data_IF_062316314374
#
_entry.id   IF_062316314374
#
_cell.length_a   1.000
_cell.length_b   1.000
_cell.length_c   1.000
_cell.angle_alpha   90.00
_cell.angle_beta   90.00
_cell.angle_gamma   90.00
#
_symmetry.space_group_name_H-M   'P 1'
#
loop_
_entity.id
_entity.type
_entity.pdbx_description
1 polymer ?
#
# COMPACT_ATOMS: atom_id res chain seq x y z
N UNK A 1 -22.34 12.50 14.37
CA UNK A 1 -21.51 12.14 12.83
C UNK A 1 -20.47 13.05 12.56
N UNK A 2 -19.47 12.58 12.35
CA UNK A 2 -18.39 13.64 11.87
C UNK A 2 -18.91 14.29 10.49
N UNK A 3 -18.75 15.09 9.96
CA UNK A 3 -18.96 15.99 8.74
C UNK A 3 -18.59 15.33 7.95
N UNK A 4 -19.74 14.76 6.64
CA UNK A 4 -18.63 14.11 5.47
C UNK A 4 -17.49 14.94 5.03
N UNK A 5 -17.49 15.70 4.62
CA UNK A 5 -16.15 16.77 4.11
C UNK A 5 -15.14 16.58 5.02
N UNK A 6 -15.08 16.20 6.55
CA UNK A 6 -13.52 15.97 7.52
C UNK A 6 -13.37 14.61 7.02
N UNK A 7 -14.46 13.28 6.75
CA UNK A 7 -14.07 12.48 6.75
C UNK A 7 -12.74 12.30 5.33
N UNK A 8 -13.13 13.13 4.44
CA UNK A 8 -12.74 12.90 3.11
C UNK A 8 -11.43 13.87 2.65
N UNK A 9 -10.76 15.04 4.07
CA UNK A 9 -10.03 15.49 3.88
C UNK A 9 -9.02 14.30 4.12
N UNK A 10 -7.62 14.56 3.32
CA UNK A 10 -6.57 13.63 3.44
C UNK A 10 -5.01 14.22 3.53
N UNK A 11 -3.99 13.64 3.49
CA UNK A 11 -2.52 14.08 4.11
C UNK A 11 -1.79 12.66 3.40
N UNK A 12 -0.62 13.47 2.75
CA UNK A 12 0.41 12.58 2.46
C UNK A 12 0.50 11.29 3.54
N UNK A 13 1.15 9.90 3.54
CA UNK A 13 1.46 9.49 4.22
C UNK A 13 2.97 9.73 5.04
N UNK A 14 3.48 9.84 6.11
CA UNK A 14 4.36 10.42 6.15
C UNK A 14 5.13 9.11 6.85
N UNK A 15 4.55 7.89 7.43
CA UNK A 15 5.45 6.78 8.23
C UNK A 15 4.78 5.28 8.14
N UNK A 16 6.12 5.13 7.70
CA UNK A 16 5.47 3.30 7.13
C UNK A 16 6.23 2.05 7.71
N UNK A 17 5.24 1.12 8.37
CA UNK A 17 6.14 0.10 8.78
C UNK A 17 5.85 -1.21 7.63
N UNK A 18 7.19 -1.29 7.85
CA UNK A 18 7.49 -2.84 6.62
C UNK A 18 7.33 -4.05 7.25
N UNK A 19 6.40 -5.27 6.76
CA UNK A 19 6.15 -6.29 8.21
C UNK A 19 7.16 -7.42 7.45
N UNK A 20 7.59 -7.88 6.29
CA UNK A 20 8.98 -8.27 6.02
C UNK A 20 9.30 -8.30 4.94
N UNK A 21 10.87 -8.34 4.82
CA UNK A 21 12.20 -8.24 3.65
C UNK A 21 12.28 -6.88 3.58
N UNK A 22 12.62 -5.66 4.42
CA UNK A 22 12.83 -4.69 4.52
C UNK A 22 13.65 -3.98 3.07
N UNK A 23 14.84 -5.05 2.75
CA UNK A 23 15.64 -5.10 1.99
C UNK A 23 14.84 -5.20 0.48
N UNK A 24 13.66 -5.50 -0.06
CA UNK A 24 12.59 -5.36 -1.04
C UNK A 24 11.72 -3.79 -0.82
N UNK A 25 11.72 -3.53 0.40
CA UNK A 25 10.96 -1.76 0.11
C UNK A 25 11.71 -0.46 0.16
N UNK A 26 11.81 0.05 -0.68
CA UNK A 26 12.10 1.42 -0.57
C UNK A 26 11.28 2.67 -0.20
N UNK A 27 11.59 3.08 0.52
CA UNK A 27 11.17 4.60 0.42
C UNK A 27 11.86 5.95 1.19
N UNK A 28 11.28 6.43 0.10
CA UNK A 28 11.74 8.18 -0.43
C UNK A 28 11.06 9.16 -0.09
N UNK A 29 11.12 9.40 1.15
CA UNK A 29 9.91 10.93 1.73
C UNK A 29 10.50 12.07 0.71
N UNK A 30 11.48 12.16 0.35
CA UNK A 30 11.79 13.74 -0.36
C UNK A 30 11.07 13.55 -2.13
N UNK A 31 10.69 12.21 -2.48
CA UNK A 31 10.11 12.22 -3.82
C UNK A 31 8.39 11.44 -3.65
N UNK A 32 7.78 11.40 -2.42
CA UNK A 32 7.20 10.82 -2.01
C UNK A 32 6.70 9.58 -2.68
N UNK A 33 7.42 8.86 -2.90
CA UNK A 33 7.77 7.63 -3.15
C UNK A 33 7.65 5.95 -2.42
N UNK A 34 6.70 4.77 -2.72
CA UNK A 34 7.23 3.57 -1.90
C UNK A 34 8.05 2.74 -3.08
N UNK A 35 8.58 1.79 -2.97
CA UNK A 35 8.75 0.53 -4.25
C UNK A 35 8.95 -0.51 -3.45
N UNK A 36 8.01 -1.51 -3.56
CA UNK A 36 8.37 -2.95 -3.66
C UNK A 36 8.22 -3.61 -4.55
N UNK A 37 9.64 -4.53 -4.08
CA UNK A 37 10.44 -5.12 -5.41
C UNK A 37 10.06 -7.21 -5.31
N UNK A 38 9.78 -7.45 -6.42
CA UNK A 38 9.27 -8.69 -5.92
C UNK A 38 10.38 -9.62 -6.85
N UNK A 39 11.51 -10.42 -6.08
CA UNK A 39 12.79 -11.48 -7.16
C UNK A 39 12.74 -12.72 -6.06
N UNK A 40 13.66 -12.98 -6.39
CA UNK A 40 14.21 -14.20 -5.45
C UNK A 40 14.55 -14.43 -4.13
N UNK A 41 14.24 -13.10 -3.64
CA UNK A 41 13.47 -12.95 -1.82
C UNK A 41 12.67 -13.08 -1.52
N UNK A 42 11.67 -13.19 -2.64
CA UNK A 42 10.15 -13.15 -2.45
C UNK A 42 9.87 -11.33 -2.96
N UNK A 43 8.85 -11.47 -2.11
CA UNK A 43 8.67 -9.78 -2.15
C UNK A 43 8.35 -8.92 -1.23
N UNK A 44 7.56 -7.84 -0.81
CA UNK A 44 7.46 -7.55 0.62
C UNK A 44 6.22 -6.54 1.13
N UNK A 45 5.80 -6.21 2.19
CA UNK A 45 4.87 -5.28 2.43
C UNK A 45 4.99 -4.59 3.42
N UNK A 46 3.88 -3.19 3.24
CA UNK A 46 4.33 -2.02 3.76
C UNK A 46 2.88 -2.03 4.35
N UNK A 47 2.74 -0.65 4.87
CA UNK A 47 1.42 -0.52 5.53
C UNK A 47 1.70 0.86 6.72
N UNK A 48 0.31 1.51 6.55
CA UNK A 48 0.31 2.62 7.80
C UNK A 48 0.87 2.38 9.18
N UNK A 49 1.35 2.88 10.01
CA UNK A 49 1.95 2.77 11.48
C UNK A 49 0.42 2.76 12.18
N UNK A 50 -0.91 3.49 11.86
CA UNK A 50 -1.85 3.97 12.59
C UNK A 50 -3.60 3.39 11.78
N UNK A 51 -4.30 2.48 12.59
CA UNK A 51 -5.34 2.22 12.00
C UNK A 51 -6.22 3.71 11.90
N UNK A 52 -7.12 3.62 10.56
CA UNK A 52 -8.25 4.47 10.13
C UNK A 52 -9.60 4.07 10.70
N UNK A 53 -10.41 4.62 10.63
CA UNK A 53 -12.26 4.29 10.76
C UNK A 53 -12.53 4.83 9.53
N UNK A 54 -12.86 4.63 8.28
CA UNK A 54 -13.57 5.16 7.29
C UNK A 54 -12.14 6.04 6.77
N UNK A 55 -12.60 7.31 5.39
CA UNK A 55 -12.02 8.22 5.15
C UNK A 55 -11.92 7.53 3.72
N UNK A 56 -10.76 8.61 2.96
CA UNK A 56 -10.47 8.50 1.86
C UNK A 56 -8.51 7.83 1.65
N UNK A 57 -8.14 6.96 0.83
CA UNK A 57 -7.14 6.34 0.87
C UNK A 57 -6.97 6.39 -0.81
N UNK A 58 -5.79 7.54 -0.82
CA UNK A 58 -5.15 6.83 -2.44
C UNK A 58 -3.61 6.84 -2.70
N UNK A 59 -3.23 6.30 -3.84
CA UNK A 59 -1.96 6.48 -4.19
C UNK A 59 -2.07 6.25 -5.87
N UNK A 60 -0.71 7.11 -6.54
CA UNK A 60 -0.75 6.63 -7.75
C UNK A 60 0.38 4.98 -8.38
N UNK A 61 -0.27 4.54 -8.37
CA UNK A 61 0.14 3.70 -8.76
C UNK A 61 0.88 3.33 -10.09
N UNK A 62 2.52 2.75 -10.15
CA UNK A 62 3.09 2.57 -11.97
C UNK A 62 2.81 0.53 -11.34
N UNK A 63 2.45 -0.25 -12.02
CA UNK A 63 2.99 -1.60 -11.27
C UNK A 63 4.46 -2.10 -12.47
N UNK A 64 4.55 -3.44 -11.74
CA UNK A 64 5.62 -4.03 -12.52
C UNK A 64 5.60 -4.01 -13.92
N UNK A 65 7.10 -3.85 -14.68
CA UNK A 65 6.96 -4.10 -16.23
C UNK A 65 6.97 -5.57 -16.42
N UNK A 66 7.32 -6.23 -17.77
CA UNK A 66 7.55 -7.60 -17.93
C UNK A 66 6.58 -8.52 -17.76
N UNK A 67 6.90 -9.45 -17.90
CA UNK A 67 5.76 -10.65 -17.96
C UNK A 67 5.60 -10.84 -16.47
N UNK A 68 4.55 -10.34 -15.64
CA UNK A 68 4.30 -10.55 -14.42
C UNK A 68 3.40 -11.67 -13.98
N UNK A 69 3.05 -12.51 -14.91
CA UNK A 69 2.01 -13.47 -14.73
C UNK A 69 2.85 -14.39 -13.27
N UNK A 70 1.65 -14.71 -12.81
CA UNK A 70 1.52 -15.28 -10.98
C UNK A 70 1.70 -14.40 -10.20
N UNK A 71 1.99 -13.39 -10.08
CA UNK A 71 1.75 -12.01 -9.49
C UNK A 71 0.92 -11.41 -8.96
N UNK A 72 0.95 -11.30 -7.93
CA UNK A 72 -0.47 -10.02 -7.41
C UNK A 72 0.34 -8.88 -6.36
N UNK A 73 -0.02 -7.87 -7.04
CA UNK A 73 0.24 -6.25 -6.65
C UNK A 73 -0.91 -5.45 -6.07
N UNK A 74 -0.80 -4.85 -5.01
CA UNK A 74 -1.95 -4.65 -4.50
C UNK A 74 -2.06 -3.54 -3.96
N UNK A 75 -2.89 -2.82 -3.62
CA UNK A 75 -3.20 -1.75 -2.23
C UNK A 75 -4.63 -2.30 -1.33
N UNK A 76 -4.73 -2.20 -0.16
CA UNK A 76 -5.73 -2.65 0.35
C UNK A 76 -5.95 -2.25 1.82
N UNK A 77 -7.37 -1.65 2.35
CA UNK A 77 -7.20 -1.91 4.06
C UNK A 77 -7.62 -2.88 4.61
N UNK A 78 -6.95 -3.19 5.64
CA UNK A 78 -7.10 -4.49 6.38
C UNK A 78 -7.02 -4.42 7.96
N UNK A 79 -7.87 -4.74 8.31
CA UNK A 79 -8.16 -4.34 10.28
C UNK A 79 -6.81 -5.36 10.93
N UNK A 80 -6.52 -6.30 10.56
CA UNK A 80 -5.19 -6.77 10.78
C UNK A 80 -4.79 -7.75 10.07
N UNK A 81 -3.84 -8.19 8.52
CA UNK A 81 -3.41 -8.80 7.94
C UNK A 81 -2.89 -9.90 8.66
N UNK A 82 -3.44 -11.31 8.20
CA UNK A 82 -3.34 -12.66 8.74
C UNK A 82 -4.27 -12.95 9.60
N UNK A 83 -5.29 -11.70 10.08
CA UNK A 83 -6.12 -12.51 11.16
C UNK A 83 -7.48 -13.00 10.37
N UNK A 84 -8.16 -13.55 10.87
CA UNK A 84 -9.08 -15.27 10.62
C UNK A 84 -10.27 -14.11 10.11
N UNK A 85 -10.79 -13.16 11.09
CA UNK A 85 -11.55 -12.34 11.41
C UNK A 85 -11.54 -10.64 10.93
N UNK A 86 -10.72 -10.52 10.20
CA UNK A 86 -10.63 -9.49 9.70
C UNK A 86 -11.81 -8.89 8.68
N UNK A 87 -11.97 -7.35 8.53
CA UNK A 87 -12.25 -6.64 7.46
C UNK A 87 -11.42 -5.79 6.65
N UNK A 88 -11.90 -5.56 5.58
CA UNK A 88 -10.90 -5.27 4.39
C UNK A 88 -11.37 -5.20 3.11
N UNK A 89 -10.97 -4.22 2.66
CA UNK A 89 -11.25 -4.08 1.23
C UNK A 89 -10.31 -3.29 0.30
N UNK A 90 -10.20 -4.27 -1.21
CA UNK A 90 -9.32 -4.13 -1.76
C UNK A 90 -9.02 -3.54 -3.10
N UNK A 91 -7.84 -3.42 -3.62
CA UNK A 91 -7.16 -3.51 -4.73
C UNK A 91 -6.33 -4.59 -5.32
N UNK A 92 -6.52 -5.61 -6.11
CA UNK A 92 -5.74 -6.45 -6.14
C UNK A 92 -5.33 -6.46 -7.99
N UNK A 93 -4.19 -6.45 -8.44
CA UNK A 93 -4.14 -6.52 -10.05
C UNK A 93 -3.16 -7.76 -10.08
N UNK A 94 -4.05 -8.85 -11.09
CA UNK A 94 -3.61 -10.29 -11.73
C UNK A 94 -2.69 -10.35 -12.49
N UNK A 95 -1.76 -10.69 -11.95
CA UNK A 95 -0.20 -10.60 -13.05
C UNK A 95 -0.32 -11.27 -14.42
N UNK A 96 -1.06 -11.99 -14.13
CA UNK A 96 -1.25 -12.49 -15.68
C UNK A 96 -2.07 -11.68 -17.16
N UNK A 97 -3.19 -10.55 -15.99
CA UNK A 97 -3.37 -9.86 -17.51
C UNK A 97 -3.46 -7.99 -16.23
N UNK A 98 -2.66 -7.57 -16.71
CA UNK A 98 -2.23 -5.98 -16.35
C UNK A 98 -3.20 -5.02 -16.76
N UNK A 99 -4.54 -5.87 -17.91
CA UNK A 99 -5.21 -4.67 -18.04
C UNK A 99 -6.61 -5.11 -16.89
N UNK A 100 -6.70 -5.48 -15.67
CA UNK A 100 -7.62 -5.68 -15.69
C UNK A 100 -7.28 -5.21 -13.84
N UNK A 101 -8.02 -5.15 -13.33
CA UNK A 101 -8.17 -5.03 -11.85
C UNK A 101 -9.51 -5.84 -11.06
N UNK A 102 -8.92 -6.82 -9.83
CA UNK A 102 -9.92 -7.04 -9.12
C UNK A 102 -10.10 -6.15 -7.60
N UNK A 103 -11.57 -6.12 -7.17
CA UNK A 103 -11.94 -5.53 -6.22
C UNK A 103 -12.60 -6.17 -5.22
N UNK A 104 -12.46 -6.47 -4.04
CA UNK A 104 -12.98 -7.09 -3.08
C UNK A 104 -13.22 -6.77 -1.69
N UNK A 105 -14.34 -6.90 -0.93
CA UNK A 105 -13.88 -6.87 0.49
C UNK A 105 -14.33 -7.97 1.15
N UNK A 106 -13.96 -7.69 2.30
CA UNK A 106 -14.08 -8.94 3.84
C UNK A 106 -15.33 -8.30 4.56
N UNK A 107 -16.02 -8.80 5.39
CA UNK A 107 -16.62 -8.47 6.84
C UNK A 107 -16.46 -9.96 8.00
N UNK A 108 -15.63 -9.40 9.06
CA UNK A 108 -15.67 -10.98 9.87
C UNK A 108 -14.87 -12.08 9.17
N UNK A 109 -13.88 -11.64 8.52
CA UNK A 109 -13.18 -12.69 7.11
C UNK A 109 -13.85 -13.16 6.26
N UNK A 110 -15.07 -13.21 6.02
CA UNK A 110 -15.93 -13.46 4.77
C UNK A 110 -15.84 -12.75 3.67
N UNK A 111 -15.28 -12.96 2.84
CA UNK A 111 -14.76 -12.60 1.48
C UNK A 111 -15.89 -12.68 0.61
N UNK A 112 -15.28 -13.31 -0.30
CA UNK A 112 -16.24 -13.61 -2.39
C UNK A 112 -16.81 -12.51 -2.68
N UNK A 113 -16.58 -11.69 -2.61
CA UNK A 113 -17.41 -10.35 -3.29
C UNK A 113 -16.30 -9.99 -4.93
N UNK A 114 -15.89 -10.97 -4.99
CA UNK A 114 -14.58 -10.10 -6.54
C UNK A 114 -15.62 -9.75 -7.41
N UNK A 115 -14.83 -8.40 -8.09
CA UNK A 115 -15.23 -7.96 -8.99
C UNK A 115 -13.70 -8.11 -10.07
N UNK A 116 -14.11 -8.40 -11.27
CA UNK A 116 -13.20 -7.60 -12.19
C UNK A 116 -13.58 -6.59 -12.89
N UNK A 117 -12.44 -5.70 -13.09
CA UNK A 117 -12.92 -4.06 -14.28
C UNK A 117 -11.89 -4.19 -14.93
N UNK A 118 -12.27 -3.44 -16.02
CA UNK A 118 -11.27 -3.35 -17.09
C UNK A 118 -10.86 -2.08 -16.96
N UNK A 119 -9.46 -2.12 -17.34
CA UNK A 119 -8.90 -0.45 -16.93
C UNK A 119 -9.17 0.38 -18.11
N UNK A 120 -9.11 -0.07 -19.26
CA UNK A 120 -8.92 0.28 -20.13
C UNK A 120 -7.26 0.70 -20.72
N UNK A 121 -6.48 0.11 -19.87
CA UNK A 121 -4.27 0.68 -19.71
C UNK A 121 -4.21 -0.30 -19.22
N UNK A 122 -3.25 -0.42 -19.49
CA UNK A 122 -1.98 -1.75 -19.17
C UNK A 122 -0.86 -0.40 -17.81
N UNK A 123 -1.55 -1.30 -16.65
CA UNK A 123 -1.51 -0.59 -14.90
C UNK A 123 0.33 -0.40 -15.10
N UNK A 124 0.99 -1.44 -15.72
CA UNK A 124 2.51 -0.71 -15.70
C UNK A 124 2.54 0.60 -16.62
N UNK A 125 1.74 0.91 -17.55
CA UNK A 125 2.33 2.14 -18.55
C UNK A 125 2.26 3.33 -17.80
N UNK A 126 2.45 3.57 -16.75
CA UNK A 126 3.22 4.95 -16.19
C UNK A 126 2.12 5.24 -14.90
N UNK A 127 2.02 6.05 -14.33
CA UNK A 127 1.11 6.25 -13.18
C UNK A 127 -0.26 6.70 -13.39
N UNK A 128 -1.22 5.76 -12.19
CA UNK A 128 -2.84 5.57 -12.10
C UNK A 128 -2.98 6.05 -10.97
N UNK A 129 -4.50 6.80 -10.84
CA UNK A 129 -4.52 6.98 -9.44
C UNK A 129 -5.82 5.92 -9.02
N UNK A 130 -5.47 4.92 -7.83
CA UNK A 130 -6.81 4.24 -7.73
C UNK A 130 -6.64 4.94 -5.80
N UNK A 131 -8.24 4.45 -5.92
CA UNK A 131 -8.52 5.55 -4.57
C UNK A 131 -10.00 4.62 -3.86
N UNK A 132 -9.68 4.79 -2.16
CA UNK A 132 -10.98 4.05 -1.82
C UNK A 132 -11.44 4.86 -0.80
N UNK A 133 -13.02 4.95 -1.07
CA UNK A 133 -13.64 5.55 -0.22
C UNK A 133 -14.52 4.96 0.79
N UNK A 134 -13.87 5.35 1.54
CA UNK A 134 -14.72 4.47 2.62
C UNK A 134 -15.54 5.12 3.59
N UNK A 135 -16.98 4.61 3.43
CA UNK A 135 -17.56 5.33 4.62
C UNK A 135 -18.85 4.49 5.64
N UNK A 136 -19.58 4.81 6.76
CA UNK A 136 -19.92 3.96 6.96
C UNK A 136 -21.09 3.44 6.36
N UNK A 137 -21.76 3.77 5.72
CA UNK A 137 -22.61 3.28 4.58
C UNK A 137 -22.40 3.05 3.22
N UNK A 138 -21.09 3.34 3.05
CA UNK A 138 -20.59 3.00 1.21
C UNK A 138 -19.33 2.91 1.33
N UNK A 139 -18.65 2.07 0.25
CA UNK A 139 -17.01 1.85 -0.40
C UNK A 139 -17.34 2.05 -1.74
N UNK A 140 -16.45 3.14 -2.07
CA UNK A 140 -16.27 3.54 -3.53
C UNK A 140 -14.57 2.95 -4.13
N UNK A 141 -14.32 2.05 -4.73
CA UNK A 141 -13.74 2.31 -5.91
C UNK A 141 -13.29 3.14 -6.85
N UNK A 142 -12.72 4.16 -7.13
CA UNK A 142 -11.92 4.89 -7.58
C UNK A 142 -10.50 4.75 -8.50
N UNK A 143 -10.70 4.65 -9.81
CA UNK A 143 -9.63 5.22 -10.66
C UNK A 143 -9.78 6.41 -11.96
N UNK A 144 -8.20 6.80 -11.52
CA UNK A 144 -8.35 8.71 -12.43
C UNK A 144 -9.42 8.90 -12.62
N UNK A 145 -10.28 9.01 -10.90
CA UNK A 145 -11.36 9.91 -10.74
C UNK A 145 -12.53 9.56 -11.26
N UNK A 146 -12.87 8.13 -11.66
CA UNK A 146 -14.04 7.41 -12.02
C UNK A 146 -14.29 6.71 -11.18
N UNK A 147 -15.97 5.89 -10.68
CA UNK A 147 -15.96 5.22 -9.73
C UNK A 147 -15.92 4.25 -10.46
N UNK A 148 -15.56 2.95 -10.41
CA UNK A 148 -15.37 1.78 -10.80
C UNK A 148 -16.39 1.05 -10.63
N UNK A 149 -16.10 1.41 -8.82
CA UNK A 149 -17.09 0.16 -8.25
C UNK A 149 -17.94 1.06 -6.62
N UNK A 150 -19.10 0.67 -6.26
CA UNK A 150 -19.90 1.06 -5.27
C UNK A 150 -20.33 -0.03 -4.61
N UNK A 151 -19.90 -0.03 -3.13
CA UNK A 151 -21.17 -1.03 -2.38
C UNK A 151 -21.60 0.08 -1.37
N UNK A 152 -22.60 -0.45 -1.10
CA UNK A 152 -23.73 0.13 -0.34
C UNK A 152 -24.09 -1.13 1.18
N UNK A 153 -24.12 -0.06 2.40
CA UNK A 153 -24.56 -1.21 3.46
C UNK A 153 -26.35 -1.50 2.98
N UNK A 154 -26.16 -2.85 3.36
CA UNK A 154 -27.91 -2.60 3.33
C UNK A 154 -28.00 -3.50 4.74
N UNK A 155 -29.31 -2.89 5.47
CA UNK A 155 -29.62 -3.65 6.80
C UNK A 155 -29.24 -4.79 7.19
N UNK A 156 -29.45 -6.05 6.89
CA UNK A 156 -29.28 -7.44 7.03
C UNK A 156 -27.39 -8.02 6.48
N UNK A 157 -26.93 -7.18 5.51
CA UNK A 157 -26.04 -7.63 4.83
C UNK A 157 -24.25 -6.65 6.15
N UNK A 158 -23.71 -7.72 6.69
CA UNK A 158 -22.58 -7.51 7.58
C UNK A 158 -21.36 -6.45 6.48
N UNK A 159 -20.63 -5.35 6.96
CA UNK A 159 -20.31 -4.20 6.05
C UNK A 159 -19.06 -4.26 6.93
N UNK A 160 -17.85 -3.61 6.54
CA UNK A 160 -16.48 -3.09 7.18
C UNK A 160 -16.43 -2.08 7.93
N UNK A 161 -16.11 -2.13 9.47
CA UNK A 161 -16.61 -1.34 10.84
C UNK A 161 -15.44 -1.63 11.64
N UNK A 162 -14.30 -2.11 11.38
CA UNK A 162 -13.32 -2.34 12.31
C UNK A 162 -12.46 -1.55 11.73
N UNK A 163 -11.30 -0.67 12.81
CA UNK A 163 -10.52 0.16 12.28
C UNK A 163 -9.33 -0.61 11.19
N UNK A 164 -9.12 0.04 10.18
CA UNK A 164 -7.82 -0.36 9.40
C UNK A 164 -6.94 0.22 8.71
N UNK A 165 -5.61 -0.88 8.84
CA UNK A 165 -4.65 0.28 8.17
C UNK A 165 -4.78 0.19 6.53
N UNK A 166 -3.74 0.62 6.02
CA UNK A 166 -3.34 1.06 5.02
C UNK A 166 -2.34 0.27 4.39
N UNK A 167 -2.13 -1.12 3.34
CA UNK A 167 -1.15 -1.70 2.96
C UNK A 167 -1.41 -1.64 2.19
N UNK A 168 0.06 -1.68 1.24
CA UNK A 168 0.56 -2.97 -0.05
C UNK A 168 1.14 -4.27 -0.26
N UNK A 169 1.37 -4.87 -0.98
CA UNK A 169 1.93 -6.05 -0.74
C UNK A 169 2.41 -5.96 -2.51
N UNK A 170 3.50 -6.93 -3.05
CA UNK A 170 3.67 -8.05 -3.84
C UNK A 170 3.83 -9.72 -3.76
N UNK A 171 3.23 -10.39 -4.33
CA UNK A 171 3.56 -11.43 -3.56
C UNK A 171 3.14 -12.63 -4.88
N UNK A 172 3.44 -13.83 -5.03
CA UNK A 172 3.28 -14.89 -5.63
C UNK A 172 2.36 -15.70 -5.73
N UNK A 173 0.90 -15.61 -6.28
CA UNK A 173 0.05 -15.69 -6.37
C UNK A 173 -0.18 -16.98 -7.39
N UNK A 174 0.50 -17.75 -7.88
CA UNK A 174 0.58 -18.63 -8.85
C UNK A 174 0.44 -20.04 -8.28
N UNK A 175 0.05 -20.34 -7.12
CA UNK A 175 0.04 -21.33 -5.94
C UNK A 175 -1.69 -21.22 -5.84
N UNK A 176 -2.55 -20.49 -6.01
CA UNK A 176 -4.01 -19.91 -5.76
C UNK A 176 -4.70 -20.61 -6.77
N UNK A 177 -5.59 -21.68 -6.58
CA UNK A 177 -6.36 -22.37 -7.71
C UNK A 177 -5.57 -22.82 -8.77
N UNK A 178 -4.63 -23.80 -8.67
CA UNK A 178 -3.99 -24.06 -9.56
C UNK A 178 -3.46 -23.04 -10.62
N UNK A 179 -3.28 -21.61 -10.48
CA UNK A 179 -2.88 -20.63 -11.17
C UNK A 179 -3.90 -20.26 -11.77
N UNK A 180 -5.37 -20.69 -11.51
CA UNK A 180 -6.23 -19.83 -12.80
C UNK A 180 -6.29 -18.49 -12.40
N UNK A 181 -5.78 -17.78 -11.04
CA UNK A 181 -6.07 -16.52 -10.38
C UNK A 181 -5.20 -15.33 -10.70
N UNK A 182 -3.92 -15.85 -10.40
CA UNK A 182 -3.27 -14.75 -10.96
C UNK A 182 -2.10 -15.31 -12.30
N UNK A 183 -2.64 -16.38 -12.54
CA UNK A 183 -1.65 -17.09 -13.80
C UNK A 183 -0.28 -18.14 -13.06
N UNK A 184 0.31 -18.92 -14.24
CA UNK A 184 1.81 -19.56 -13.25
C UNK A 184 3.03 -18.53 -13.10
N UNK A 185 3.64 -18.76 -12.18
CA UNK A 185 4.92 -17.79 -11.84
C UNK A 185 6.15 -18.07 -13.00
N UNK A 186 5.84 -17.33 -13.89
CA UNK A 186 7.34 -17.26 -14.73
C UNK A 186 9.05 -16.92 -14.39
N UNK A 187 8.89 -15.43 -13.93
CA UNK A 187 10.25 -15.10 -13.07
C UNK A 187 11.33 -14.81 -14.06
N UNK A 188 11.25 -14.48 -15.94
CA UNK A 188 11.94 -14.42 -16.20
C UNK A 188 12.40 -12.89 -16.60
N UNK A 189 11.41 -11.69 -15.76
CA UNK A 189 11.72 -10.00 -15.90
C UNK A 189 12.14 -9.78 -14.50
N UNK A 190 12.51 -10.71 -13.63
CA UNK A 190 12.80 -10.22 -12.44
C UNK A 190 13.99 -8.91 -12.61
N UNK A 191 13.55 -8.21 -11.89
CA UNK A 191 13.03 -8.00 -10.56
C UNK A 191 11.49 -7.16 -10.94
N UNK A 192 10.59 -7.20 -9.96
CA UNK A 192 9.15 -6.81 -10.62
C UNK A 192 9.70 -6.19 -9.33
N UNK A 193 9.09 -4.54 -10.12
CA UNK A 193 8.85 -3.28 -9.13
C UNK A 193 7.78 -2.63 -9.12
N UNK A 194 7.08 -2.71 -8.68
CA UNK A 194 5.47 -2.02 -8.27
C UNK A 194 5.90 -0.64 -7.69
N UNK A 195 5.63 0.48 -7.64
CA UNK A 195 5.64 1.67 -7.54
C UNK A 195 4.24 2.59 -7.21
N UNK A 196 4.53 2.63 -6.14
CA UNK A 196 3.70 3.52 -5.06
C UNK A 196 3.74 5.56 -4.61
N UNK A 197 3.29 6.57 -5.23
CA UNK A 197 3.55 7.49 -5.42
C UNK A 197 2.30 8.40 -4.97
N UNK A 198 2.70 9.56 -4.03
CA UNK A 198 1.77 10.29 -3.14
C UNK A 198 0.90 9.84 -2.64
N UNK A 199 1.01 8.56 -1.77
CA UNK A 199 -0.14 8.25 -1.51
C UNK A 199 -0.94 8.68 0.07
N UNK A 200 -1.80 9.29 -0.29
CA UNK A 200 -2.76 9.36 0.67
C UNK A 200 -3.18 9.05 1.91
N UNK A 201 -3.53 9.24 3.20
CA UNK A 201 -4.21 8.86 4.11
C UNK A 201 -5.75 9.85 4.62
N UNK A 202 -6.49 9.70 5.48
CA UNK A 202 -7.27 10.42 6.24
C UNK A 202 -7.15 11.34 6.89
N UNK A 203 -7.25 12.55 7.56
CA UNK A 203 -6.67 13.57 8.50
C UNK A 203 -7.01 13.48 9.87
N UNK A 204 -8.30 13.16 10.00
CA UNK A 204 -9.30 13.13 11.01
C UNK A 204 -9.71 11.47 11.43
N UNK A 205 -9.52 10.67 10.88
CA UNK A 205 -9.67 9.40 11.44
C UNK A 205 -8.93 8.10 11.94
N UNK A 206 -7.74 8.94 12.20
CA UNK A 206 -6.48 7.75 12.58
C UNK A 206 -7.30 7.54 13.66
N UNK A 207 -6.83 6.13 14.32
CA UNK A 207 -7.17 5.80 15.08
C UNK A 207 -5.99 5.26 15.96
N UNK A 208 -5.66 6.15 17.53
CA UNK A 208 -4.66 5.36 17.97
C UNK A 208 -4.44 4.05 18.89
N UNK A 209 -3.57 3.49 18.58
CA UNK A 209 -3.32 2.19 18.81
C UNK A 209 -3.21 2.37 20.70
N UNK A 210 -4.04 1.59 21.22
CA UNK A 210 -3.15 1.35 22.66
C UNK A 210 -1.99 1.13 22.61
N UNK A 211 -1.30 1.72 23.22
CA UNK A 211 0.43 1.09 23.43
C UNK A 211 0.37 -0.04 24.63
N UNK A 212 0.48 -1.14 24.54
CA UNK A 212 0.65 -2.25 24.57
C UNK A 212 1.85 -3.12 23.79
N UNK A 213 2.07 -3.03 22.77
CA UNK A 213 3.53 -3.69 22.00
C UNK A 213 4.62 -2.71 22.02
N UNK A 214 5.79 -3.57 22.39
CA UNK A 214 6.94 -3.17 22.19
C UNK A 214 7.44 -2.80 20.94
N UNK A 215 8.16 -1.32 20.89
CA UNK A 215 8.31 -1.00 19.26
C UNK A 215 9.20 -1.89 18.79
N UNK A 216 8.88 -1.65 17.49
CA UNK A 216 9.98 -2.61 16.64
C UNK A 216 11.07 -1.35 16.18
N UNK A 217 12.36 -1.99 16.57
CA UNK A 217 13.18 -0.51 15.51
C UNK A 217 13.13 0.01 14.32
N UNK A 218 12.83 1.41 14.60
CA UNK A 218 12.87 2.15 13.11
C UNK A 218 14.56 2.29 12.52
N UNK A 219 14.71 1.34 11.54
CA UNK A 219 15.92 1.07 10.65
C UNK A 219 16.05 2.38 9.72
N UNK A 220 16.44 3.69 10.34
CA UNK A 220 17.19 5.14 9.56
C UNK A 220 17.83 4.40 8.44
N UNK A 221 17.62 4.57 7.47
CA UNK A 221 18.95 4.64 6.64
C UNK A 221 19.53 6.08 6.47
N UNK A 222 20.86 5.90 6.87
CA UNK A 222 22.06 6.51 6.93
C UNK A 222 22.47 6.80 5.84
N UNK A 223 22.74 7.47 4.90
CA UNK A 223 23.84 7.36 4.31
C UNK A 223 24.93 8.19 4.79
N UNK A 224 25.74 8.17 4.14
CA UNK A 224 27.45 8.20 4.62
C UNK A 224 27.63 9.45 4.18
N UNK A 225 28.16 10.35 4.93
CA UNK A 225 28.69 11.73 4.58
C UNK A 225 30.10 12.04 4.37
N UNK A 226 30.52 11.93 2.84
CA UNK A 226 31.76 12.23 3.03
C UNK A 226 32.75 13.14 3.91
N UNK A 227 34.26 12.92 4.63
CA UNK A 227 34.53 13.71 5.31
C UNK A 227 35.67 14.73 4.34
N UNK A 228 35.18 16.18 4.73
CA UNK A 228 35.88 17.09 4.45
C UNK A 228 36.75 17.79 5.72
N UNK A 229 37.17 17.64 6.46
CA UNK A 229 38.19 18.53 7.35
C UNK A 229 39.19 19.71 6.55
N UNK A 230 38.37 20.76 6.21
CA UNK A 230 39.13 21.91 6.28
C UNK A 230 40.03 22.29 7.67
N UNK A 231 40.68 22.07 7.85
CA UNK A 231 41.93 23.02 9.34
C UNK A 231 42.30 24.09 9.06
N UNK A 232 41.96 25.23 8.92
CA UNK A 232 42.43 26.74 8.64
C UNK A 232 42.21 27.39 10.30
N UNK A 233 43.11 27.83 10.64
CA UNK A 233 43.29 28.80 11.62
C UNK A 233 43.39 28.92 13.39
N UNK A 234 43.86 29.63 14.36
CA UNK A 234 45.20 30.72 14.07
C UNK A 234 46.21 30.30 15.26
N UNK A 235 47.11 30.34 14.98
CA UNK A 235 47.87 31.49 15.35
C UNK A 235 48.43 32.06 16.81
N UNK A 236 49.78 32.36 17.03
CA UNK A 236 50.31 33.58 18.30
C UNK A 236 50.84 32.67 19.44
N UNK A 237 52.50 32.80 19.41
CA UNK A 237 53.32 33.49 19.63
C UNK A 237 54.06 32.71 21.27
N UNK A 238 55.04 32.00 21.40
CA UNK A 238 56.42 33.21 21.66
C UNK A 238 57.66 32.66 22.22
N UNK A 239 58.54 33.07 21.62
CA UNK A 239 60.62 32.89 22.22
C UNK A 239 60.80 31.52 22.33
N UNK A 240 61.75 31.20 21.99
CA UNK A 240 62.61 30.72 22.64
C UNK A 240 63.94 29.98 21.79
#
# INVERSE_FOLDING_TARGET
MADPALLHQTQPIKEIAIDYTPEACTHCPLSNSIALTFDHRGGARWRSTTRFLYGTFSSLIQCPKGNTSGLNFNIYLSSLEGDKSQDEIDFEFLGKDKTIVQTNYYTTGTGNREQIHDLGFDCSDGFHEYKIKWNPDSIEWVIDGKVVRRAERKEVEAFPEKPMFLYASVWDASYIYEARWAGHYIGCDAPYVCLYKDTQVPVATAVECSSNSVPVPLIRCLLPLLWIVLLIHDLVSCFG
#
